data_IF_021509024811
#
_entry.id   IF_021509024811
#
_cell.length_a   1.000
_cell.length_b   1.000
_cell.length_c   1.000
_cell.angle_alpha   90.00
_cell.angle_beta   90.00
_cell.angle_gamma   90.00
#
_symmetry.space_group_name_H-M   'P 1'
#
loop_
_entity.id
_entity.type
_entity.pdbx_description
1 polymer ?
#
# COMPACT_ATOMS: atom_id res chain seq x y z
N UNK A 1 23.05 -6.36 61.96
CA UNK A 1 21.70 -6.73 61.85
C UNK A 1 20.77 -5.87 62.46
N UNK A 2 19.88 -5.27 60.87
CA UNK A 2 19.47 -5.82 59.29
C UNK A 2 19.65 -4.35 59.09
N UNK A 3 19.90 -4.29 57.31
CA UNK A 3 19.12 -5.17 56.25
C UNK A 3 17.80 -3.88 56.39
N UNK A 4 17.49 -2.94 55.53
CA UNK A 4 16.15 -2.57 54.91
C UNK A 4 17.15 -2.07 53.57
N UNK A 5 16.41 -2.70 52.31
CA UNK A 5 16.79 -2.12 50.85
C UNK A 5 16.00 -0.91 50.29
N UNK A 6 15.91 -0.43 49.49
CA UNK A 6 15.46 -0.01 48.17
C UNK A 6 13.86 0.29 48.35
N UNK A 7 13.62 1.80 47.48
CA UNK A 7 13.33 1.83 46.34
C UNK A 7 13.00 3.16 46.18
N UNK A 8 14.38 3.70 45.19
CA UNK A 8 14.37 4.69 44.34
C UNK A 8 13.62 4.20 43.36
N UNK A 9 12.20 5.22 43.25
CA UNK A 9 11.55 5.71 42.11
C UNK A 9 12.06 6.07 40.65
N UNK A 10 12.73 4.92 39.86
CA UNK A 10 13.39 5.36 39.00
C UNK A 10 11.91 5.75 37.76
N UNK A 11 12.57 7.31 37.69
CA UNK A 11 11.79 7.88 36.82
C UNK A 11 12.20 7.29 35.27
N UNK A 12 11.39 6.46 34.49
CA UNK A 12 11.34 6.07 33.22
C UNK A 12 12.45 6.93 32.47
N UNK A 13 13.42 6.93 31.37
CA UNK A 13 13.94 8.12 30.98
C UNK A 13 13.30 8.37 29.99
N UNK A 14 12.78 9.59 29.97
CA UNK A 14 12.18 10.15 28.45
C UNK A 14 13.10 9.62 27.22
N UNK A 15 12.49 9.11 26.63
CA UNK A 15 12.79 8.62 25.09
C UNK A 15 13.30 10.24 24.80
N UNK A 16 15.04 9.80 24.16
CA UNK A 16 15.46 10.87 23.43
C UNK A 16 15.22 11.08 22.12
N UNK A 17 14.66 12.59 21.25
CA UNK A 17 13.90 12.62 20.52
C UNK A 17 15.03 12.08 19.34
N UNK A 18 15.16 11.68 18.15
CA UNK A 18 16.38 11.73 17.46
C UNK A 18 16.57 10.83 16.36
N UNK A 19 15.37 9.87 16.44
CA UNK A 19 14.98 8.93 15.21
C UNK A 19 13.84 9.15 14.94
N UNK A 20 13.16 9.84 13.60
CA UNK A 20 12.06 9.81 12.71
C UNK A 20 11.71 8.66 12.45
N UNK A 21 10.44 8.37 12.29
CA UNK A 21 10.50 6.89 11.82
C UNK A 21 10.12 6.89 10.74
N UNK A 22 11.41 6.40 9.92
CA UNK A 22 11.36 6.56 8.51
C UNK A 22 10.50 6.29 7.25
N UNK A 23 9.52 5.35 7.81
CA UNK A 23 8.26 5.17 7.08
C UNK A 23 7.06 5.37 8.08
N UNK A 24 7.19 6.15 9.45
CA UNK A 24 6.25 7.27 9.88
C UNK A 24 5.82 8.19 8.96
N UNK A 25 4.58 7.88 7.68
CA UNK A 25 3.86 8.65 6.53
C UNK A 25 2.57 9.20 7.60
N UNK A 26 3.15 10.42 8.34
CA UNK A 26 2.03 10.93 8.80
C UNK A 26 0.93 11.71 7.81
N UNK A 27 1.39 11.79 6.89
CA UNK A 27 0.29 12.09 5.39
C UNK A 27 -0.40 11.13 4.72
N UNK A 28 -0.13 9.67 5.40
CA UNK A 28 -0.49 8.69 4.12
C UNK A 28 -1.93 8.89 4.07
N UNK A 29 -2.20 8.53 3.08
CA UNK A 29 -3.53 8.89 2.36
C UNK A 29 -4.28 7.85 2.65
N UNK A 30 -5.49 7.82 3.57
CA UNK A 30 -6.51 7.22 4.04
C UNK A 30 -6.75 5.55 2.85
N UNK A 31 -6.33 6.48 1.39
CA UNK A 31 -6.51 5.35 0.26
C UNK A 31 -5.71 3.98 0.86
N UNK A 32 -4.07 3.89 1.08
CA UNK A 32 -3.55 2.53 1.44
C UNK A 32 -3.99 2.15 2.84
N UNK A 33 -5.22 2.32 3.19
CA UNK A 33 -5.74 1.68 5.02
C UNK A 33 -6.20 -0.12 4.58
N UNK A 34 -6.65 0.38 2.67
CA UNK A 34 -7.71 -0.58 2.63
C UNK A 34 -6.29 -1.83 1.96
N UNK A 35 -6.49 -3.11 2.64
CA UNK A 35 -5.52 -3.48 2.41
C UNK A 35 -5.59 -4.48 0.74
N UNK A 36 -6.72 -4.55 0.15
CA UNK A 36 -6.63 -4.69 -1.50
C UNK A 36 -6.22 -3.78 -2.08
N UNK A 37 -6.49 -2.23 -2.19
CA UNK A 37 -5.79 -1.55 -2.87
C UNK A 37 -4.15 -1.56 -2.47
N UNK A 38 -3.69 -1.97 -1.32
CA UNK A 38 -2.25 -1.96 -0.73
C UNK A 38 -1.73 -3.16 -1.86
N UNK A 39 -2.20 -4.45 -1.98
CA UNK A 39 -2.04 -5.44 -2.56
C UNK A 39 -1.99 -4.86 -4.08
N UNK A 40 -2.95 -4.60 -4.51
CA UNK A 40 -2.75 -4.20 -5.79
C UNK A 40 -1.65 -2.90 -6.63
N UNK A 41 -1.61 -2.04 -5.23
CA UNK A 41 -0.35 -1.38 -5.51
C UNK A 41 0.80 -1.77 -5.45
N UNK A 42 1.29 -2.24 -4.45
CA UNK A 42 2.26 -3.38 -4.39
C UNK A 42 2.90 -4.45 -5.45
N UNK A 43 1.31 -5.11 -6.05
CA UNK A 43 1.57 -5.58 -7.04
C UNK A 43 2.05 -5.13 -8.72
N UNK A 44 1.63 -4.10 -8.75
CA UNK A 44 1.94 -3.15 -10.01
C UNK A 44 3.38 -2.45 -9.82
N UNK A 45 3.47 -2.02 -8.43
CA UNK A 45 5.13 -1.24 -8.60
C UNK A 45 6.18 -2.62 -8.58
N UNK A 46 5.73 -3.96 -8.67
CA UNK A 46 6.84 -5.13 -8.77
C UNK A 46 6.46 -5.10 -10.49
N UNK A 47 5.30 -4.84 -11.09
CA UNK A 47 5.44 -5.19 -12.47
C UNK A 47 5.28 -3.77 -13.54
N UNK A 48 6.77 -2.99 -13.67
CA UNK A 48 6.22 -1.37 -13.99
C UNK A 48 5.77 -1.85 -15.67
N UNK A 49 5.83 -2.88 -16.06
CA UNK A 49 4.94 -3.10 -17.98
C UNK A 49 3.21 -3.04 -17.64
N UNK A 50 3.05 -3.48 -16.97
CA UNK A 50 1.47 -3.35 -16.38
C UNK A 50 1.16 -4.98 -15.63
N UNK A 51 -0.06 -4.71 -15.61
CA UNK A 51 -0.69 -6.28 -15.67
C UNK A 51 -2.34 -6.45 -16.32
N UNK A 52 -2.54 -7.30 -17.17
CA UNK A 52 -4.14 -7.95 -17.12
C UNK A 52 -4.82 -7.31 -15.82
N UNK A 53 -6.17 -7.05 -16.24
CA UNK A 53 -6.97 -7.14 -14.79
C UNK A 53 -7.29 -8.45 -14.22
N UNK A 54 -7.26 -9.76 -15.17
CA UNK A 54 -7.36 -11.25 -14.81
C UNK A 54 -6.63 -11.53 -13.85
N UNK A 55 -4.92 -11.10 -14.61
CA UNK A 55 -4.08 -11.73 -14.09
C UNK A 55 -4.06 -10.84 -13.03
N UNK A 56 -3.67 -9.50 -12.41
CA UNK A 56 -3.88 -8.50 -10.83
C UNK A 56 -5.03 -9.27 -10.35
N UNK A 57 -5.90 -9.67 -10.87
CA UNK A 57 -7.44 -10.54 -9.77
C UNK A 57 -6.83 -11.68 -8.94
N UNK A 58 -6.02 -12.51 -9.74
CA UNK A 58 -5.22 -13.83 -9.49
C UNK A 58 -4.25 -13.72 -8.41
N UNK A 59 -3.50 -12.27 -8.73
CA UNK A 59 -2.53 -12.16 -8.22
C UNK A 59 -2.37 -11.24 -6.74
N UNK A 60 -4.03 -11.14 -6.58
CA UNK A 60 -4.41 -10.43 -5.40
C UNK A 60 -5.45 -11.06 -4.51
N UNK A 61 -5.89 -12.04 -5.11
CA UNK A 61 -6.67 -12.71 -4.77
C UNK A 61 -8.42 -12.01 -4.47
N UNK A 62 -8.64 -11.31 -5.63
CA UNK A 62 -9.94 -10.68 -5.64
C UNK A 62 -10.50 -11.26 -6.04
N UNK A 63 -11.89 -10.42 -5.90
CA UNK A 63 -12.92 -10.81 -7.19
C UNK A 63 -13.16 -9.87 -8.03
N UNK A 64 -14.22 -9.62 -9.32
CA UNK A 64 -13.79 -8.40 -9.97
C UNK A 64 -14.29 -7.13 -9.28
N UNK A 65 -15.71 -7.28 -8.86
CA UNK A 65 -16.51 -6.23 -8.04
C UNK A 65 -15.47 -5.70 -7.34
N UNK A 66 -14.56 -6.36 -6.31
CA UNK A 66 -13.44 -5.46 -5.67
C UNK A 66 -12.05 -4.87 -6.27
N UNK A 67 -11.68 -5.81 -6.98
CA UNK A 67 -10.71 -4.81 -7.81
C UNK A 67 -11.23 -3.80 -8.40
N UNK A 68 -12.48 -4.04 -9.26
CA UNK A 68 -12.63 -2.39 -10.57
C UNK A 68 -12.91 -1.75 -8.84
N UNK A 69 -13.39 -1.66 -7.58
CA UNK A 69 -13.98 -0.61 -6.90
C UNK A 69 -12.30 -0.04 -6.34
N UNK A 70 -11.23 -0.82 -6.29
CA UNK A 70 -9.88 -0.34 -6.07
C UNK A 70 -9.05 0.13 -6.83
N UNK A 71 -9.46 -0.51 -8.02
CA UNK A 71 -8.84 0.54 -8.98
C UNK A 71 -9.14 1.83 -10.14
N UNK A 72 -10.88 1.52 -9.50
CA UNK A 72 -11.34 3.10 -10.08
C UNK A 72 -10.92 4.20 -8.43
N UNK A 73 -11.02 3.90 -7.31
CA UNK A 73 -10.57 4.48 -6.77
C UNK A 73 -8.67 5.31 -6.62
N UNK A 74 -7.70 3.89 -7.07
CA UNK A 74 -7.05 4.41 -7.22
C UNK A 74 -6.81 5.26 -8.38
N UNK A 75 -7.28 4.99 -9.33
CA UNK A 75 -7.59 5.86 -10.81
C UNK A 75 -7.25 7.26 -10.66
N UNK A 76 -8.54 7.40 -10.03
CA UNK A 76 -9.19 8.98 -9.40
C UNK A 76 -7.87 9.63 -8.61
N UNK A 77 -7.45 9.20 -8.00
CA UNK A 77 -6.25 9.33 -7.56
C UNK A 77 -4.74 9.76 -8.24
N UNK A 78 -4.90 9.67 -9.64
CA UNK A 78 -3.92 9.70 -10.14
C UNK A 78 -2.73 8.09 -10.02
N UNK A 79 -3.11 7.33 -9.04
CA UNK A 79 -1.97 6.77 -8.68
C UNK A 79 -1.90 5.17 -10.03
N UNK A 80 -2.67 5.24 -10.17
CA UNK A 80 -2.56 3.86 -11.73
C UNK A 80 -3.34 4.55 -12.72
N UNK A 81 -2.96 4.22 -14.02
CA UNK A 81 -3.83 4.11 -15.21
C UNK A 81 -4.15 2.76 -15.85
N UNK A 82 -5.44 2.56 -16.39
CA UNK A 82 -6.24 1.71 -16.81
C UNK A 82 -6.49 1.97 -18.49
N UNK A 83 -5.93 0.97 -19.22
CA UNK A 83 -5.71 1.08 -20.45
C UNK A 83 -6.51 -0.08 -21.29
N UNK A 84 -7.74 -0.02 -21.86
CA UNK A 84 -8.10 -0.92 -22.90
C UNK A 84 -7.31 -0.56 -24.01
N UNK A 85 -6.78 -1.83 -24.29
CA UNK A 85 -5.71 -2.02 -25.74
C UNK A 85 -6.62 -3.26 -26.47
N UNK A 86 -7.09 -3.22 -27.46
CA UNK A 86 -8.11 -3.34 -28.57
C UNK A 86 -6.98 -3.48 -30.37
N UNK A 87 -6.39 -4.92 -30.10
CA UNK A 87 -5.45 -5.20 -31.23
C UNK A 87 -6.16 -6.38 -31.83
N UNK A 88 -5.26 -7.51 -32.82
CA UNK A 88 -5.78 -8.17 -33.20
C UNK A 88 -6.54 -9.40 -32.57
N UNK A 89 -6.80 -9.41 -31.01
CA UNK A 89 -7.05 -10.45 -30.35
C UNK A 89 -8.00 -9.77 -29.29
N UNK A 90 -8.41 -10.65 -28.25
CA UNK A 90 -9.53 -10.26 -27.53
C UNK A 90 -9.19 -8.88 -26.75
N UNK A 91 -10.27 -7.96 -26.73
CA UNK A 91 -9.92 -6.77 -25.72
C UNK A 91 -9.29 -7.41 -24.58
N UNK A 92 -8.63 -6.46 -23.76
CA UNK A 92 -8.21 -6.92 -23.25
C UNK A 92 -7.01 -5.37 -21.72
N UNK A 93 -8.18 -5.08 -20.87
CA UNK A 93 -8.10 -4.18 -20.01
C UNK A 93 -6.22 -4.31 -19.32
N UNK A 94 -5.27 -3.19 -19.32
CA UNK A 94 -4.33 -3.50 -18.74
C UNK A 94 -4.16 -2.38 -17.63
N UNK A 95 -3.95 -2.54 -16.55
CA UNK A 95 -3.66 -1.83 -15.10
C UNK A 95 -2.19 -1.52 -14.76
N UNK A 96 -1.47 -0.75 -14.70
CA UNK A 96 -0.10 -0.11 -14.68
C UNK A 96 0.36 1.02 -13.47
N UNK A 97 0.78 1.33 -12.75
CA UNK A 97 1.21 2.01 -11.65
C UNK A 97 1.80 3.63 -12.39
N UNK A 98 1.26 4.39 -11.84
CA UNK A 98 2.12 5.98 -12.48
C UNK A 98 3.18 5.96 -11.83
N UNK A 99 3.73 7.55 -12.54
CA UNK A 99 4.71 8.32 -11.56
C UNK A 99 4.68 8.55 -10.05
N UNK A 100 2.99 8.91 -10.43
CA UNK A 100 2.61 9.07 -9.08
C UNK A 100 2.49 8.30 -7.36
N UNK A 101 2.18 7.37 -8.12
CA UNK A 101 1.80 5.95 -7.16
C UNK A 101 3.20 4.95 -6.64
N UNK A 102 4.02 5.75 -7.24
CA UNK A 102 5.71 5.14 -7.02
C UNK A 102 6.35 5.83 -6.16
#
# INVERSE_FOLDING_TARGET
MNSTNARKASKKPARQNGREAPYAYSGLQRIFHERGRLAVCTCLVAHPEGMSFTDLQDACGLTDGNLSRHLSALAEMGVVTIVKESGHGRPTTICRITNAGR
#
